data_IF_001584420327
#
_entry.id   IF_001584420327
#
_cell.length_a   1.000
_cell.length_b   1.000
_cell.length_c   1.000
_cell.angle_alpha   90.00
_cell.angle_beta   90.00
_cell.angle_gamma   90.00
#
_symmetry.space_group_name_H-M   'P 1'
#
loop_
_entity.id
_entity.type
_entity.pdbx_description
1 polymer ?
#
# COMPACT_ATOMS: atom_id res chain seq x y z
N UNK A 1 -6.77 22.77 -1.54
CA UNK A 1 -5.65 22.58 -0.02
C UNK A 1 -5.88 20.99 0.11
N UNK A 2 -4.14 20.10 0.04
CA UNK A 2 -4.09 18.92 0.27
C UNK A 2 -2.91 19.15 1.13
N UNK A 3 -2.73 20.00 2.42
CA UNK A 3 -1.77 20.40 3.05
C UNK A 3 -2.02 19.12 4.54
N UNK A 4 -3.01 18.90 4.65
CA UNK A 4 -2.87 17.39 5.66
C UNK A 4 -2.43 16.14 5.00
N UNK A 5 -1.66 15.92 3.94
CA UNK A 5 -1.39 14.33 3.74
C UNK A 5 0.05 14.12 3.75
N UNK A 6 1.05 15.16 3.81
CA UNK A 6 2.56 15.58 4.12
C UNK A 6 3.67 14.48 4.99
N UNK A 7 2.08 14.68 6.33
CA UNK A 7 2.89 14.33 7.56
C UNK A 7 2.71 13.01 7.73
N UNK A 8 1.58 12.51 6.60
CA UNK A 8 1.38 10.89 7.10
C UNK A 8 2.94 9.90 6.30
N UNK A 9 2.89 10.35 4.95
CA UNK A 9 3.57 9.97 3.39
C UNK A 9 5.23 10.13 4.44
N UNK A 10 5.69 10.94 5.08
CA UNK A 10 6.91 11.51 5.49
C UNK A 10 7.05 9.98 7.40
N UNK A 11 6.75 9.37 7.60
CA UNK A 11 6.28 8.50 8.83
C UNK A 11 6.32 7.13 8.06
N UNK A 12 5.52 7.31 7.03
CA UNK A 12 5.37 5.44 6.26
C UNK A 12 6.37 5.42 5.13
N UNK A 13 7.05 6.02 4.08
CA UNK A 13 8.46 5.78 3.73
C UNK A 13 9.24 4.88 4.25
N UNK A 14 9.77 5.53 5.52
CA UNK A 14 11.02 4.13 6.20
C UNK A 14 10.83 3.00 6.40
N UNK A 15 9.39 2.92 6.76
CA UNK A 15 8.72 1.56 6.98
C UNK A 15 7.66 0.90 6.14
N UNK A 16 7.37 1.27 4.86
CA UNK A 16 7.19 0.71 3.65
C UNK A 16 8.64 0.43 2.80
N UNK A 17 9.50 0.91 3.23
CA UNK A 17 11.02 0.25 2.71
C UNK A 17 11.35 -1.09 3.20
N UNK A 18 10.67 -1.16 4.20
CA UNK A 18 10.63 -3.04 4.92
C UNK A 18 10.30 -3.70 4.54
N UNK A 19 8.51 -3.33 4.18
CA UNK A 19 7.89 -4.02 3.25
C UNK A 19 8.40 -4.86 1.90
N UNK A 20 7.88 -6.76 1.86
CA UNK A 20 7.94 -6.96 0.65
C UNK A 20 7.70 -5.78 -0.70
N UNK A 21 8.47 -5.81 -2.12
CA UNK A 21 8.23 -5.04 -3.01
C UNK A 21 6.58 -5.51 -3.49
N UNK A 22 5.80 -6.29 -3.35
CA UNK A 22 4.44 -6.70 -3.66
C UNK A 22 3.63 -6.06 -2.87
N UNK A 23 3.94 -6.21 -1.45
CA UNK A 23 3.12 -5.22 -0.33
C UNK A 23 3.46 -3.87 -0.84
N UNK A 24 4.11 -3.29 -1.22
CA UNK A 24 4.78 -1.59 -1.21
C UNK A 24 3.88 -1.40 -2.10
N UNK A 25 3.88 -2.18 -3.50
CA UNK A 25 3.28 -1.98 -4.82
C UNK A 25 1.49 -1.20 -4.88
N UNK A 26 1.04 -2.40 -4.07
CA UNK A 26 -0.55 -2.37 -3.72
C UNK A 26 -0.76 -1.55 -2.81
N UNK A 27 -0.01 -1.19 -1.73
CA UNK A 27 -0.13 -0.04 -0.82
C UNK A 27 -0.26 1.30 -0.93
N UNK A 28 0.87 1.61 -2.15
CA UNK A 28 1.46 2.86 -2.75
C UNK A 28 0.34 3.00 -3.84
N UNK A 29 0.21 1.86 -4.55
CA UNK A 29 -0.80 2.15 -5.64
C UNK A 29 -2.37 2.65 -5.05
N UNK A 30 -2.91 1.85 -3.96
CA UNK A 30 -4.34 1.74 -3.25
C UNK A 30 -3.86 3.05 -2.51
N UNK A 31 -3.20 4.12 -1.61
CA UNK A 31 -3.30 5.09 -1.19
C UNK A 31 -2.31 6.16 -1.76
N UNK A 32 -1.57 6.56 -2.77
CA UNK A 32 -1.10 7.21 -3.24
C UNK A 32 -1.45 7.51 -4.66
N UNK A 33 -2.28 6.84 -5.92
CA UNK A 33 -2.86 6.59 -6.31
C UNK A 33 -4.41 7.27 -7.05
N UNK A 34 -4.84 6.73 -5.73
CA UNK A 34 -6.59 6.28 -5.56
C UNK A 34 -6.93 5.57 -6.21
N UNK A 35 -6.15 4.10 -6.65
CA UNK A 35 -6.69 3.02 -7.37
C UNK A 35 -7.45 1.80 -6.79
N UNK A 36 -8.65 2.09 -7.71
CA UNK A 36 -9.42 0.73 -6.61
C UNK A 36 -8.82 -0.80 -6.93
N UNK A 37 -8.95 -1.73 -5.59
CA UNK A 37 -8.61 -3.09 -5.97
C UNK A 37 -8.47 -3.64 -7.48
N UNK A 38 -9.92 -3.04 -7.91
CA UNK A 38 -10.30 -3.96 -9.79
C UNK A 38 -8.67 -3.37 -10.63
N UNK A 39 -8.84 -2.28 -10.76
CA UNK A 39 -7.97 -1.48 -11.64
C UNK A 39 -6.29 -1.85 -11.36
N UNK A 40 -5.95 -2.10 -9.55
CA UNK A 40 -4.89 -2.37 -9.43
C UNK A 40 -4.81 -4.04 -9.63
N UNK A 41 -5.63 -4.77 -10.01
CA UNK A 41 -5.91 -6.44 -10.29
C UNK A 41 -5.58 -6.48 -12.18
N UNK A 42 -6.45 -5.28 -12.94
CA UNK A 42 -5.81 -5.12 -13.75
C UNK A 42 -4.51 -4.19 -14.25
N UNK A 43 -4.16 -3.39 -13.87
CA UNK A 43 -2.78 -3.08 -13.81
C UNK A 43 -1.22 -4.01 -13.30
N UNK A 44 -1.65 -4.69 -12.36
CA UNK A 44 -0.57 -5.89 -11.78
C UNK A 44 -0.87 -7.29 -12.72
N UNK A 45 -2.00 -7.31 -13.69
CA UNK A 45 -2.17 -8.81 -14.25
C UNK A 45 -2.65 -9.97 -12.93
N UNK A 46 -2.65 -9.43 -11.76
CA UNK A 46 -3.23 -10.88 -10.68
C UNK A 46 -4.25 -10.60 -10.09
N UNK A 47 -4.89 -11.61 -9.55
CA UNK A 47 -6.25 -11.35 -9.70
C UNK A 47 -6.33 -10.64 -8.25
N UNK A 48 -8.21 -10.29 -8.41
CA UNK A 48 -8.63 -9.23 -7.18
C UNK A 48 -8.20 -10.00 -5.63
N UNK A 49 -7.85 -11.09 -5.75
CA UNK A 49 -8.04 -11.44 -4.43
C UNK A 49 -6.33 -11.90 -3.87
N UNK A 50 -5.86 -11.96 -5.39
CA UNK A 50 -4.46 -11.67 -4.61
C UNK A 50 -3.87 -10.14 -4.38
N UNK A 51 -4.41 -9.27 -4.97
CA UNK A 51 -4.69 -7.69 -4.59
C UNK A 51 -4.75 -8.02 -2.83
N UNK A 52 -6.18 -8.21 -2.67
CA UNK A 52 -6.89 -8.16 -1.81
C UNK A 52 -5.73 -8.93 -0.75
N UNK A 53 -5.45 -9.70 -0.91
CA UNK A 53 -4.87 -10.25 0.45
C UNK A 53 -3.00 -9.77 0.77
N UNK A 54 -2.43 -9.39 -0.46
CA UNK A 54 -1.22 -8.60 -0.53
C UNK A 54 -1.34 -7.09 0.48
N UNK A 55 -2.54 -6.39 -0.01
CA UNK A 55 -3.16 -4.69 0.96
C UNK A 55 -3.52 -5.73 2.13
N UNK A 56 -3.92 -6.55 2.66
CA UNK A 56 -4.52 -7.02 4.16
C UNK A 56 -2.84 -7.55 4.85
N UNK A 57 -2.10 -7.70 3.87
CA UNK A 57 -0.74 -8.48 4.51
C UNK A 57 0.35 -7.14 4.57
N UNK A 58 0.51 -6.07 3.92
CA UNK A 58 0.85 -5.01 4.01
C UNK A 58 0.68 -4.29 5.24
N UNK A 59 -0.55 -3.78 5.70
CA UNK A 59 -1.32 -3.71 6.45
C UNK A 59 -0.85 -4.33 7.88
N UNK A 60 -1.26 -5.74 8.53
CA UNK A 60 -0.70 -6.03 9.27
C UNK A 60 0.97 -5.92 9.71
N UNK A 61 1.89 -5.67 8.39
CA UNK A 61 3.46 -5.56 8.48
C UNK A 61 3.65 -4.11 8.74
N UNK A 62 3.03 -3.56 8.10
CA UNK A 62 3.00 -1.81 8.81
C UNK A 62 2.52 -1.91 10.06
N UNK A 63 1.58 -2.07 10.61
CA UNK A 63 1.38 -2.40 11.81
C UNK A 63 2.33 -2.91 12.88
N UNK A 64 2.96 -3.97 12.53
CA UNK A 64 3.99 -4.55 13.54
C UNK A 64 5.37 -3.50 13.61
N UNK A 65 5.40 -2.96 12.35
CA UNK A 65 6.58 -2.12 12.14
C UNK A 65 6.69 -0.50 13.39
N UNK A 66 5.22 -0.28 13.58
CA UNK A 66 5.02 0.96 13.85
C UNK A 66 4.86 0.92 15.97
N UNK A 67 4.16 -0.30 15.90
CA UNK A 67 4.26 -0.94 17.39
C UNK A 67 5.92 -1.72 17.99
#
# INVERSE_FOLDING_TARGET
>A
MKVSSTYSTILVEPVLGKLSLAYQEVFTLHHESDLTFAEISAQLGKSINTVKSQYRRALLALQKLLT
#
